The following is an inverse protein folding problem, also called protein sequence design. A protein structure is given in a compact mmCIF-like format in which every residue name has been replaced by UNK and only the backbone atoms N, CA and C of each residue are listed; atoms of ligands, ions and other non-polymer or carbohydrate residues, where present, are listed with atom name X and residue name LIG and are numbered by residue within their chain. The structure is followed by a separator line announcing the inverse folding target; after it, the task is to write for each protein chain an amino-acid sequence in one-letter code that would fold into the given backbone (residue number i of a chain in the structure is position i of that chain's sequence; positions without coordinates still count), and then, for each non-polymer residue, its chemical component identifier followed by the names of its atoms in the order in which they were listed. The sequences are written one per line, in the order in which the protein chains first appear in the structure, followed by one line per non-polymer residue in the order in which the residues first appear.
data_IF_589239397297
#
_entry.id   IF_589239397297
#
_cell.length_a   1.000
_cell.length_b   1.000
_cell.length_c   1.000
_cell.angle_alpha   90.00
_cell.angle_beta   90.00
_cell.angle_gamma   90.00
#
_symmetry.space_group_name_H-M   'P 1'
#
loop_
_entity.id
_entity.type
_entity.pdbx_description
1 polymer ?
#
# COMPACT_ATOMS: atom_id res chain seq x y z
N UNK A 1 -11.84 7.03 2.26
CA UNK A 1 -12.59 6.13 0.82
C UNK A 1 -11.70 5.18 1.12
N UNK A 2 -12.04 3.22 1.55
CA UNK A 2 -11.33 2.41 0.67
C UNK A 2 -11.28 2.37 -0.28
N UNK A 3 -10.50 1.67 -1.00
CA UNK A 3 -10.25 1.33 -2.58
C UNK A 3 -10.48 -0.49 -2.40
N UNK A 4 -11.60 -0.21 -3.94
CA UNK A 4 -12.04 -1.70 -3.85
C UNK A 4 -11.29 -3.01 -3.97
N UNK A 5 -10.10 -2.59 -4.43
CA UNK A 5 -9.05 -4.07 -4.17
C UNK A 5 -8.94 -4.37 -2.79
N UNK A 6 -9.51 -3.62 -1.51
CA UNK A 6 -9.36 -4.12 -0.43
C UNK A 6 -10.54 -4.45 0.12
N UNK A 7 -11.80 -3.89 -0.59
CA UNK A 7 -13.22 -4.11 -0.01
C UNK A 7 -13.35 -5.62 -0.93
N UNK A 8 -12.96 -6.12 -1.60
CA UNK A 8 -13.26 -7.41 -2.00
C UNK A 8 -12.40 -8.67 -1.50
N UNK A 9 -11.53 -8.66 -0.24
CA UNK A 9 -10.89 -9.61 0.46
C UNK A 9 -11.93 -10.18 1.00
N UNK A 10 -11.70 -11.83 0.63
CA UNK A 10 -12.75 -12.31 1.15
C UNK A 10 -12.41 -13.06 2.61
N UNK A 11 -11.13 -12.66 3.45
CA UNK A 11 -11.10 -13.38 4.48
C UNK A 11 -11.24 -12.03 5.03
N UNK A 12 -12.00 -12.16 6.20
CA UNK A 12 -12.82 -10.73 6.90
C UNK A 12 -11.50 -10.01 8.07
N UNK A 13 -10.38 -11.14 8.66
CA UNK A 13 -8.96 -10.79 9.53
C UNK A 13 -8.49 -9.43 8.68
N UNK A 14 -8.41 -10.81 7.19
CA UNK A 14 -7.18 -9.79 6.08
C UNK A 14 -7.38 -8.67 5.49
N UNK A 15 -8.94 -8.81 5.19
CA UNK A 15 -9.90 -7.07 4.93
C UNK A 15 -9.78 -6.19 5.66
N UNK A 16 -9.55 -6.66 7.16
CA UNK A 16 -9.41 -5.65 8.38
C UNK A 16 -8.50 -4.92 8.51
N UNK A 17 -7.36 -5.93 8.81
CA UNK A 17 -6.10 -5.40 8.72
C UNK A 17 -5.85 -4.67 7.13
N UNK A 18 -5.92 -5.05 6.31
CA UNK A 18 -5.93 -3.87 4.97
C UNK A 18 -6.58 -2.58 4.93
N UNK A 19 -7.95 -2.61 5.34
CA UNK A 19 -8.66 -1.11 5.75
C UNK A 19 -7.72 -0.66 6.42
N UNK A 20 -7.02 -1.09 7.63
CA UNK A 20 -6.47 -0.04 9.07
C UNK A 20 -5.32 -0.01 8.50
N UNK A 21 -4.69 -0.60 7.34
CA UNK A 21 -3.40 -0.59 6.98
C UNK A 21 -3.41 0.67 5.89
N UNK A 22 -4.35 0.96 5.52
CA UNK A 22 -4.92 2.04 4.56
C UNK A 22 -5.07 3.40 5.39
N UNK A 23 -5.99 3.08 6.33
CA UNK A 23 -6.47 4.67 7.19
C UNK A 23 -5.20 4.96 7.57
N UNK A 24 -4.27 3.92 8.09
CA UNK A 24 -2.86 4.59 8.60
C UNK A 24 -1.57 5.15 7.72
N UNK A 25 -1.54 4.16 6.52
CA UNK A 25 -0.56 5.12 5.74
C UNK A 25 -0.70 5.59 4.66
N UNK A 26 -2.06 5.30 4.40
CA UNK A 26 -2.10 6.17 2.93
C UNK A 26 -1.51 6.96 2.50
N UNK A 27 -1.67 8.29 3.13
CA UNK A 27 -0.90 9.53 3.02
C UNK A 27 0.49 9.43 3.35
N UNK A 28 1.10 8.57 4.08
CA UNK A 28 2.90 8.30 3.65
C UNK A 28 3.07 7.60 2.50
N UNK A 29 2.28 6.64 2.13
CA UNK A 29 2.42 6.02 0.82
C UNK A 29 2.37 6.73 -0.39
N UNK A 30 1.25 7.72 -0.70
CA UNK A 30 0.96 8.72 -1.22
C UNK A 30 2.21 9.73 -1.59
N UNK A 31 2.69 10.09 -0.74
CA UNK A 31 3.75 10.90 -0.23
C UNK A 31 4.89 10.22 -1.19
N UNK A 32 5.25 9.50 -0.65
CA UNK A 32 6.58 8.78 -1.27
C UNK A 32 6.39 8.57 -2.65
N UNK A 33 5.26 8.05 -3.45
CA UNK A 33 5.14 7.85 -4.73
C UNK A 33 5.61 8.83 -5.56
N UNK A 34 4.57 10.07 -5.00
CA UNK A 34 4.50 11.24 -5.60
C UNK A 34 5.88 12.38 -5.48
N UNK A 35 6.74 11.79 -4.28
CA UNK A 35 8.15 12.45 -4.68
C UNK A 35 9.27 12.20 -5.80
N UNK A 36 8.29 10.46 -6.60
CA UNK A 36 9.19 10.01 -7.23
C UNK A 36 8.39 10.47 -8.97
N UNK A 37 7.12 10.10 -8.47
CA UNK A 37 6.00 10.08 -10.21
C UNK A 37 6.07 11.51 -10.78
N UNK A 38 5.66 12.66 -9.97
CA UNK A 38 5.15 13.85 -9.65
C UNK A 38 4.16 14.07 -10.41
N UNK A 39 3.08 13.24 -10.73
CA UNK A 39 1.57 13.39 -11.89
C UNK A 39 0.46 12.87 -10.23
N UNK A 40 -0.06 13.28 -10.16
CA UNK A 40 -1.46 12.98 -9.45
C UNK A 40 -1.82 11.77 -10.06
N UNK A 41 -2.10 11.78 -11.60
CA UNK A 41 -3.25 9.99 -12.19
C UNK A 41 -1.78 9.56 -12.25
N UNK A 42 -0.59 9.28 -12.45
CA UNK A 42 1.09 8.40 -11.88
C UNK A 42 0.94 8.05 -10.49
N UNK A 43 0.89 8.94 -9.79
CA UNK A 43 0.25 8.32 -8.19
C UNK A 43 -0.57 7.43 -7.90
N UNK A 44 -1.85 7.75 -8.01
CA UNK A 44 -2.70 7.34 -7.83
C UNK A 44 -2.80 5.78 -8.52
N UNK A 45 -2.52 5.29 -9.74
CA UNK A 45 -1.54 3.93 -10.52
C UNK A 45 -1.14 3.15 -9.68
N UNK A 46 0.11 4.25 -9.57
CA UNK A 46 0.95 3.41 -8.52
C UNK A 46 0.81 2.59 -7.21
N UNK A 47 -0.53 3.94 -6.45
CA UNK A 47 -0.84 3.60 -5.28
C UNK A 47 -1.43 2.22 -5.54
N UNK A 48 -2.36 1.98 -6.32
CA UNK A 48 -3.19 0.33 -6.94
C UNK A 48 -2.42 -0.50 -6.66
N UNK A 49 -1.32 -0.38 -7.99
CA UNK A 49 -0.49 -1.73 -7.79
C UNK A 49 0.43 -1.47 -6.73
N UNK A 50 0.75 -1.05 -5.81
CA UNK A 50 1.17 -1.04 -4.58
C UNK A 50 0.13 -1.98 -3.55
N UNK A 51 -0.91 -1.21 -3.40
CA UNK A 51 -1.62 -1.96 -2.88
C UNK A 51 -2.11 -3.28 -2.57
N UNK A 52 -1.88 -3.74 -4.09
CA UNK A 52 -2.50 -5.19 -4.47
C UNK A 52 -1.31 -6.16 -4.56
N UNK A 53 0.04 -5.24 -3.88
CA UNK A 53 1.36 -5.73 -4.29
C UNK A 53 0.89 -6.43 -2.46
N UNK A 54 0.92 -5.17 -1.58
CA UNK A 54 0.86 -6.11 0.04
C UNK A 54 -0.57 -6.82 0.16
N UNK A 55 -1.56 -6.52 -0.26
CA UNK A 55 -2.46 -7.53 -0.07
C UNK A 55 -2.40 -9.00 -0.80
N UNK A 56 -1.05 -9.34 -1.71
CA UNK A 56 -0.22 -10.77 -1.95
C UNK A 56 0.31 -10.96 -0.81
N UNK A 57 1.17 -10.12 -0.08
CA UNK A 57 2.10 -10.34 1.25
C UNK A 57 1.33 -10.02 2.84
N UNK A 58 -0.01 -10.05 2.89
CA UNK A 58 -0.64 -10.06 4.12
C UNK A 58 0.10 -11.24 5.17
N UNK A 59 0.10 -12.15 4.91
CA UNK A 59 0.35 -13.47 5.75
C UNK A 59 2.19 -12.80 7.00
N UNK A 60 2.50 -12.40 5.97
CA UNK A 60 4.28 -12.05 6.04
C UNK A 60 3.98 -10.62 6.75
N UNK A 61 2.90 -9.38 6.02
CA UNK A 61 2.77 -8.29 7.27
C UNK A 61 2.31 -8.53 8.45
N UNK A 62 1.64 -9.39 8.60
CA UNK A 62 0.23 -9.64 9.63
C UNK A 62 1.81 -9.81 10.79
N UNK A 63 2.33 -10.12 10.64
CA UNK A 63 3.99 -10.93 11.47
C UNK A 63 5.04 -9.81 12.00
N UNK A 64 4.76 -8.21 11.25
CA UNK A 64 5.74 -7.51 11.28
C UNK A 64 4.99 -6.43 12.35
N UNK A 65 6.38 -5.84 13.23
CA UNK A 65 6.30 -5.25 13.91
C UNK A 65 5.62 -4.02 13.70
N UNK A 66 5.29 -2.81 14.05
CA UNK A 66 4.83 -1.35 13.55
C UNK A 66 6.10 -0.94 12.66
N UNK A 67 7.55 -0.82 12.90
CA UNK A 67 8.74 -0.48 12.78
C UNK A 67 9.15 -0.96 11.37
N UNK A 68 9.02 -2.27 11.27
CA UNK A 68 9.16 -3.16 10.15
C UNK A 68 8.04 -2.79 9.17
N UNK A 69 7.13 -2.65 9.38
CA UNK A 69 5.77 -3.12 8.56
C UNK A 69 6.14 -1.41 8.14
N UNK A 70 6.09 -0.14 8.74
CA UNK A 70 6.23 1.37 7.90
C UNK A 70 7.57 0.97 7.09
N UNK A 71 8.92 0.45 7.03
CA UNK A 71 9.84 0.32 6.16
C UNK A 71 9.00 -0.43 5.11
N UNK A 72 8.96 -1.68 5.53
CA UNK A 72 8.27 -2.50 4.08
C UNK A 72 7.05 -1.77 3.38
N UNK A 73 6.35 -0.89 3.87
CA UNK A 73 5.58 -0.15 3.01
C UNK A 73 5.97 0.98 2.13
N UNK A 74 6.74 1.85 3.01
CA UNK A 74 7.68 2.41 1.89
C UNK A 74 8.19 2.18 1.26
N UNK A 75 9.25 0.86 1.24
CA UNK A 75 10.25 0.51 0.26
C UNK A 75 9.57 -0.06 -1.08
N UNK A 76 8.01 -0.81 -0.53
CA UNK A 76 6.93 -1.10 -1.33
C UNK A 76 6.60 0.02 -2.54
N UNK A 77 6.38 0.92 -2.06
CA UNK A 77 5.62 2.50 -2.65
C UNK A 77 6.77 2.74 -3.45
N UNK A 78 8.29 2.78 -3.16
CA UNK A 78 9.86 3.30 -3.87
C UNK A 78 9.58 2.41 -5.04
N UNK A 79 9.76 0.90 -4.70
CA UNK A 79 9.34 0.32 -5.66
C UNK A 79 8.43 0.35 -6.92
N UNK A 80 7.09 0.39 -6.54
CA UNK A 80 6.27 0.47 -7.92
C UNK A 80 6.56 1.66 -8.54
N UNK A 81 7.02 2.93 -8.09
CA UNK A 81 6.96 3.96 -8.20
C UNK A 81 8.26 4.16 -9.61
N UNK A 82 9.58 3.54 -8.65
CA UNK A 82 10.52 2.99 -10.12
C UNK A 82 9.99 2.06 -11.25
N UNK A 83 9.22 0.86 -11.06
CA UNK A 83 8.65 0.52 -12.23
C UNK A 83 7.67 1.15 -13.33
N UNK A 84 6.74 1.92 -12.54
CA UNK A 84 6.15 2.93 -13.19
C UNK A 84 7.21 3.92 -14.15
N UNK A 85 7.97 4.70 -13.50
CA UNK A 85 8.79 5.15 -14.60
C UNK A 85 10.05 4.65 -15.62
#
# INVERSE_FOLDING_TARGET
MIPYCILVIEDDDDRTFMEQLFVDYHRLMYHEIFKLVHDQWAAEDVMQSTLVRLIDKIPELRLKDRGHLVNYIITASKNQSRNYL
#
